data_IF_528078727060
#
_entry.id   IF_528078727060
#
_cell.length_a   1.000
_cell.length_b   1.000
_cell.length_c   1.000
_cell.angle_alpha   90.00
_cell.angle_beta   90.00
_cell.angle_gamma   90.00
#
_symmetry.space_group_name_H-M   'P 1'
#
loop_
_entity.id
_entity.type
_entity.pdbx_description
1 polymer ?
#
# COMPACT_ATOMS: atom_id res chain seq x y z
N UNK A 1 -25.10 22.53 0.32
CA UNK A 1 -24.43 22.48 1.71
C UNK A 1 -23.19 22.78 2.16
N UNK A 2 -23.51 23.18 3.55
CA UNK A 2 -22.20 23.71 4.69
C UNK A 2 -21.07 22.83 4.80
N UNK A 3 -20.06 22.98 4.94
CA UNK A 3 -19.01 22.31 5.10
C UNK A 3 -18.86 21.15 5.76
N UNK A 4 -19.16 21.70 7.18
CA UNK A 4 -19.64 21.26 8.54
C UNK A 4 -20.15 19.46 7.83
N UNK A 5 -21.56 19.80 6.83
CA UNK A 5 -22.56 19.09 6.70
C UNK A 5 -21.81 17.50 6.00
N UNK A 6 -21.12 18.11 4.70
CA UNK A 6 -20.16 17.85 4.36
C UNK A 6 -19.63 16.28 4.71
N UNK A 7 -18.67 16.67 5.36
CA UNK A 7 -17.40 16.37 6.63
C UNK A 7 -18.21 15.55 7.20
N UNK A 8 -19.68 16.13 8.07
CA UNK A 8 -20.55 14.72 8.86
C UNK A 8 -20.80 13.58 7.89
N UNK A 9 -21.40 13.67 6.87
CA UNK A 9 -21.64 12.87 5.97
C UNK A 9 -20.86 12.03 5.74
N UNK A 10 -19.62 12.55 5.24
CA UNK A 10 -18.13 11.80 4.37
C UNK A 10 -17.80 10.66 5.70
N UNK A 11 -17.79 11.55 6.81
CA UNK A 11 -17.13 10.38 8.09
C UNK A 11 -18.60 9.52 8.66
N UNK A 12 -19.67 9.73 8.50
CA UNK A 12 -20.98 8.95 8.19
C UNK A 12 -20.51 7.31 7.15
N UNK A 13 -20.46 8.05 6.32
CA UNK A 13 -20.32 7.19 5.07
C UNK A 13 -19.10 5.89 5.63
N UNK A 14 -18.02 6.89 5.67
CA UNK A 14 -16.76 5.87 6.83
C UNK A 14 -16.85 4.93 7.93
N UNK A 15 -17.83 5.40 8.98
CA UNK A 15 -17.90 4.67 10.48
C UNK A 15 -19.35 3.82 9.30
N UNK A 16 -20.07 3.54 8.37
CA UNK A 16 -20.98 2.64 8.03
C UNK A 16 -19.94 2.01 7.13
N UNK A 17 -19.54 1.97 6.44
CA UNK A 17 -18.17 0.77 5.69
C UNK A 17 -17.69 0.17 6.53
N UNK A 18 -16.77 1.07 7.61
CA UNK A 18 -16.25 0.20 8.72
C UNK A 18 -17.29 -0.53 9.06
N UNK A 19 -18.41 -0.83 9.73
CA UNK A 19 -18.83 -1.56 10.22
C UNK A 19 -19.78 -2.23 9.44
N UNK A 20 -19.86 -2.42 8.11
CA UNK A 20 -20.34 -3.06 7.81
C UNK A 20 -19.04 -3.89 7.17
N UNK A 21 -18.01 -3.93 6.52
CA UNK A 21 -16.87 -4.61 6.67
C UNK A 21 -16.38 -5.10 7.72
N UNK A 22 -16.76 -4.86 8.93
CA UNK A 22 -16.21 -5.81 9.97
C UNK A 22 -17.42 -6.69 10.33
N UNK A 23 -18.41 -6.73 9.64
CA UNK A 23 -19.10 -8.07 9.93
C UNK A 23 -18.58 -9.67 9.19
N UNK A 24 -18.57 -10.32 10.22
CA UNK A 24 -18.08 -11.19 9.56
C UNK A 24 -15.98 -10.96 9.11
N UNK A 25 -15.06 -10.50 10.00
CA UNK A 25 -13.83 -10.34 9.65
C UNK A 25 -13.34 -11.62 9.25
N UNK A 26 -13.67 -12.69 9.37
CA UNK A 26 -12.92 -14.29 9.20
C UNK A 26 -13.79 -14.98 7.90
N UNK A 27 -14.96 -14.34 7.24
CA UNK A 27 -15.33 -15.28 5.89
C UNK A 27 -14.32 -14.84 5.08
N UNK A 28 -14.07 -15.78 4.19
CA UNK A 28 -13.21 -15.84 2.70
C UNK A 28 -13.84 -14.94 2.10
N UNK A 29 -13.46 -14.43 1.01
CA UNK A 29 -13.64 -13.91 0.07
C UNK A 29 -14.62 -14.63 -1.09
N UNK A 30 -15.48 -14.33 -1.92
CA UNK A 30 -16.50 -15.28 -2.61
C UNK A 30 -15.82 -15.45 -3.58
N UNK A 31 -15.94 -17.11 -3.92
CA UNK A 31 -15.15 -18.00 -4.27
C UNK A 31 -15.11 -17.34 -6.40
N UNK A 32 -15.95 -16.95 -6.58
CA UNK A 32 -16.00 -16.59 -7.84
C UNK A 32 -15.10 -15.53 -8.87
N UNK A 33 -14.61 -15.21 -8.12
CA UNK A 33 -13.45 -13.98 -7.71
C UNK A 33 -12.09 -15.10 -7.75
N UNK A 34 -11.57 -16.38 -7.22
CA UNK A 34 -10.70 -16.42 -7.21
C UNK A 34 -10.25 -17.18 -8.64
N UNK A 35 -10.98 -17.54 -9.60
CA UNK A 35 -11.06 -17.91 -11.17
C UNK A 35 -9.60 -19.38 -11.07
N UNK A 36 -9.93 -19.91 -9.94
CA UNK A 36 -9.02 -21.45 -9.69
C UNK A 36 -8.12 -21.26 -8.85
N UNK A 37 -7.68 -19.91 -8.70
CA UNK A 37 -6.34 -19.69 -7.28
C UNK A 37 -6.69 -19.52 -6.17
N UNK A 38 -6.01 -20.18 -5.62
CA UNK A 38 -5.83 -19.88 -3.79
C UNK A 38 -5.38 -19.03 -3.57
N UNK A 39 -4.30 -17.98 -4.27
CA UNK A 39 -3.68 -16.76 -4.39
C UNK A 39 -4.55 -15.82 -2.72
N UNK A 40 -5.97 -15.56 -3.49
CA UNK A 40 -7.13 -15.17 -2.96
C UNK A 40 -7.35 -15.63 -1.22
N UNK A 41 -6.72 -16.77 -0.87
CA UNK A 41 -7.28 -16.92 0.06
C UNK A 41 -5.89 -17.68 0.58
N UNK A 42 -4.45 -17.34 0.19
CA UNK A 42 -3.44 -17.92 1.22
C UNK A 42 -2.64 -16.33 1.11
N UNK A 43 -2.61 -15.31 0.07
CA UNK A 43 -1.46 -14.43 0.39
C UNK A 43 -1.34 -13.85 1.69
N UNK A 44 -2.58 -13.17 2.44
CA UNK A 44 -2.75 -12.66 3.33
C UNK A 44 -2.10 -13.34 4.39
N UNK A 45 -2.38 -14.84 4.44
CA UNK A 45 -1.78 -15.27 5.37
C UNK A 45 -0.28 -15.36 5.36
N UNK A 46 0.28 -15.69 4.27
CA UNK A 46 1.65 -15.53 4.08
C UNK A 46 2.36 -14.26 4.44
N UNK A 47 2.10 -12.92 4.07
CA UNK A 47 2.27 -11.46 4.48
C UNK A 47 2.48 -11.71 6.20
N UNK A 48 1.78 -12.24 6.78
CA UNK A 48 1.62 -11.94 8.01
C UNK A 48 1.99 -13.11 8.91
N UNK A 49 2.39 -14.60 8.24
CA UNK A 49 3.22 -15.60 8.44
C UNK A 49 4.87 -15.04 9.63
N UNK A 50 5.46 -14.69 9.37
CA UNK A 50 6.31 -14.18 9.86
C UNK A 50 6.19 -13.24 11.40
N UNK A 51 5.53 -12.56 11.26
CA UNK A 51 4.69 -11.28 12.17
C UNK A 51 4.26 -12.47 13.41
N UNK A 52 3.33 -13.76 13.06
CA UNK A 52 2.70 -14.77 13.58
C UNK A 52 3.37 -15.27 14.18
N UNK A 53 4.78 -16.18 13.83
CA UNK A 53 5.71 -16.82 14.66
C UNK A 53 6.47 -15.92 15.50
N UNK A 54 6.49 -14.18 15.13
CA UNK A 54 7.33 -13.76 16.12
C UNK A 54 6.49 -13.88 17.27
N UNK A 55 5.14 -13.41 17.23
CA UNK A 55 4.39 -13.38 18.63
C UNK A 55 4.13 -14.06 19.86
N UNK A 56 4.26 -15.07 18.49
CA UNK A 56 3.62 -16.77 19.17
C UNK A 56 5.10 -17.27 20.13
N UNK A 57 6.02 -17.53 18.99
CA UNK A 57 7.62 -18.40 19.40
C UNK A 57 8.34 -17.52 19.41
N UNK A 58 8.50 -16.62 18.98
CA UNK A 58 9.78 -15.34 19.48
C UNK A 58 10.93 -15.62 18.34
N UNK A 59 10.48 -16.11 17.40
CA UNK A 59 11.23 -16.47 15.79
C UNK A 59 10.31 -16.05 14.43
N UNK A 60 11.24 -15.08 13.89
CA UNK A 60 10.47 -14.81 12.49
C UNK A 60 9.77 -16.05 11.76
N UNK A 61 11.13 -16.81 11.51
CA UNK A 61 11.26 -18.08 11.02
C UNK A 61 11.55 -19.56 11.79
N UNK A 62 10.80 -20.22 11.96
CA UNK A 62 10.72 -21.48 12.62
C UNK A 62 11.56 -22.68 11.80
N UNK A 63 11.42 -22.82 10.83
CA UNK A 63 12.23 -23.85 10.22
C UNK A 63 13.29 -23.71 9.06
N UNK A 64 13.73 -22.18 9.24
CA UNK A 64 14.88 -21.71 8.03
C UNK A 64 13.95 -21.62 6.76
N UNK A 65 12.67 -21.55 6.48
CA UNK A 65 12.48 -21.56 5.61
C UNK A 65 12.24 -20.02 4.82
N UNK A 66 13.61 -19.73 3.96
CA UNK A 66 14.03 -18.64 3.46
C UNK A 66 12.81 -18.11 2.34
N UNK A 67 11.57 -18.72 2.01
CA UNK A 67 11.03 -18.12 1.14
C UNK A 67 9.90 -17.16 1.52
N UNK A 68 9.82 -15.74 0.67
CA UNK A 68 9.17 -14.70 0.68
C UNK A 68 9.41 -13.82 2.41
N UNK A 69 10.91 -13.34 2.29
CA UNK A 69 11.58 -12.54 3.21
C UNK A 69 11.13 -11.22 3.22
N UNK A 70 10.96 -10.70 2.22
CA UNK A 70 10.29 -9.79 1.76
C UNK A 70 9.07 -9.79 2.71
N UNK A 71 8.17 -10.47 2.83
CA UNK A 71 7.10 -10.06 3.82
C UNK A 71 7.23 -9.81 4.86
N UNK A 72 8.35 -10.52 5.54
CA UNK A 72 8.76 -9.77 7.25
C UNK A 72 8.57 -8.62 7.38
N UNK A 73 9.50 -7.94 6.03
CA UNK A 73 9.73 -6.35 6.28
C UNK A 73 8.62 -5.62 5.75
N UNK A 74 7.47 -5.83 5.16
CA UNK A 74 6.30 -5.13 5.50
C UNK A 74 5.23 -4.32 6.23
N UNK A 75 4.74 -3.04 5.44
CA UNK A 75 3.91 -2.41 6.89
C UNK A 75 2.93 -3.64 7.47
N UNK A 76 2.03 -4.65 6.59
CA UNK A 76 1.61 -5.65 7.12
C UNK A 76 1.83 -6.05 8.43
N UNK A 77 2.58 -6.75 7.95
CA UNK A 77 3.64 -7.65 8.89
C UNK A 77 4.11 -6.83 10.06
N UNK A 78 4.24 -5.66 10.36
CA UNK A 78 4.84 -4.88 11.07
C UNK A 78 3.63 -4.63 12.20
N UNK A 79 2.62 -4.06 11.59
CA UNK A 79 1.32 -4.23 12.27
C UNK A 79 0.91 -5.53 12.79
N UNK A 80 1.09 -6.08 11.69
CA UNK A 80 0.26 -7.44 12.54
C UNK A 80 1.32 -7.71 13.99
N UNK A 81 2.48 -8.03 13.80
CA UNK A 81 2.96 -8.07 15.26
C UNK A 81 2.60 -7.27 16.21
N UNK A 82 2.54 -6.38 15.88
CA UNK A 82 1.86 -5.46 17.51
C UNK A 82 0.83 -5.75 17.51
N UNK A 83 -0.20 -5.62 16.45
CA UNK A 83 -1.88 -6.04 17.22
C UNK A 83 -1.61 -7.70 17.47
N UNK A 84 -0.81 -8.20 17.21
CA UNK A 84 -0.72 -9.71 17.77
C UNK A 84 -0.18 -10.07 19.33
N UNK A 85 0.85 -9.15 19.22
CA UNK A 85 1.06 -8.95 20.98
C UNK A 85 0.43 -8.26 21.58
N UNK A 86 -0.45 -7.57 21.58
CA UNK A 86 -1.28 -6.92 22.35
C UNK A 86 -2.68 -7.58 22.12
N UNK A 87 -2.96 -8.18 21.62
CA UNK A 87 -4.37 -9.07 21.54
C UNK A 87 -4.58 -10.46 20.99
N UNK A 88 -3.09 -11.32 20.90
CA UNK A 88 -3.03 -12.31 20.45
C UNK A 88 -3.02 -12.46 18.91
N UNK A 89 -2.65 -13.92 18.87
CA UNK A 89 -2.57 -14.38 17.36
C UNK A 89 -4.19 -14.64 17.38
N UNK A 90 -5.06 -14.03 15.46
CA UNK A 90 -5.88 -14.95 15.21
C UNK A 90 -5.75 -14.49 13.85
N UNK A 91 -7.07 -15.38 13.56
CA UNK A 91 -7.01 -14.39 11.66
C UNK A 91 -8.20 -13.58 11.72
N UNK A 92 -8.77 -13.01 12.76
CA UNK A 92 -9.57 -11.99 13.28
C UNK A 92 -8.88 -10.65 13.22
N UNK A 93 -7.75 -10.64 13.89
CA UNK A 93 -6.78 -9.58 14.58
C UNK A 93 -5.94 -9.14 13.02
N UNK A 94 -5.94 -10.40 12.48
CA UNK A 94 -5.11 -10.20 11.16
C UNK A 94 -5.83 -9.44 10.02
N UNK A 95 -7.00 -9.88 9.85
CA UNK A 95 -8.01 -9.15 8.82
C UNK A 95 -8.43 -7.22 9.83
N UNK A 96 -8.52 -7.78 10.56
CA UNK A 96 -8.20 -5.78 11.21
C UNK A 96 -7.35 -5.14 10.95
N UNK A 97 -6.21 -6.04 10.86
CA UNK A 97 -5.27 -4.96 10.12
C UNK A 97 -5.28 -4.60 8.92
N UNK A 98 -5.26 -5.44 7.87
CA UNK A 98 -5.61 -5.38 6.58
C UNK A 98 -7.02 -3.87 6.73
N UNK A 99 -8.02 -4.71 7.13
CA UNK A 99 -9.18 -2.96 7.21
C UNK A 99 -8.88 -2.15 8.21
N UNK A 100 -8.17 -1.88 9.02
CA UNK A 100 -7.40 -0.47 9.01
C UNK A 100 -6.36 0.06 8.27
N UNK A 101 -5.55 -0.93 7.62
CA UNK A 101 -4.83 0.10 6.62
C UNK A 101 -5.66 0.42 5.87
N UNK A 102 -6.54 -0.19 5.01
CA UNK A 102 -7.53 0.48 3.49
C UNK A 102 -8.30 0.96 4.48
N UNK A 103 -8.94 1.51 5.50
CA UNK A 103 -9.82 2.36 5.93
C UNK A 103 -9.22 4.02 5.88
N UNK A 104 -7.85 3.73 6.62
CA UNK A 104 -7.03 4.70 7.29
C UNK A 104 -6.50 5.45 5.59
N UNK A 105 -6.36 4.46 4.68
CA UNK A 105 -5.58 4.96 3.46
C UNK A 105 -7.19 6.06 2.69
N UNK A 106 -8.13 5.22 2.65
CA UNK A 106 -9.37 6.15 2.36
C UNK A 106 -9.59 7.16 2.71
N UNK A 107 -9.38 7.72 4.30
CA UNK A 107 -9.58 8.47 4.89
C UNK A 107 -8.22 9.70 4.21
N UNK A 108 -7.42 9.03 4.43
CA UNK A 108 -6.27 10.12 4.11
C UNK A 108 -6.13 10.77 2.33
N UNK A 109 -7.08 9.49 1.47
CA UNK A 109 -7.37 9.97 0.38
C UNK A 109 -8.78 10.77 0.02
N UNK A 110 -9.38 10.82 0.68
CA UNK A 110 -10.48 11.76 0.73
C UNK A 110 -10.44 13.37 1.60
N UNK A 111 -9.40 13.34 2.58
CA UNK A 111 -8.51 14.51 2.98
C UNK A 111 -7.96 15.08 1.99
N UNK A 112 -7.27 14.54 1.43
CA UNK A 112 -6.53 14.98 0.13
C UNK A 112 -7.34 15.45 -0.94
N UNK A 113 -8.60 14.68 -1.16
CA UNK A 113 -9.55 15.35 -2.06
C UNK A 113 -9.84 16.53 -1.30
N UNK A 114 -10.10 16.64 -0.30
CA UNK A 114 -11.22 17.88 0.14
C UNK A 114 -10.97 19.00 0.25
N UNK A 115 -9.24 18.95 -0.71
CA UNK A 115 -8.84 20.90 -0.51
C UNK A 115 -8.96 21.12 -1.83
N UNK A 116 -9.20 20.06 -3.10
CA UNK A 116 -9.49 20.38 -4.25
C UNK A 116 -10.86 19.96 -4.85
N UNK A 117 -11.56 19.22 -4.41
CA UNK A 117 -12.42 18.87 -5.03
C UNK A 117 -13.49 19.69 -4.39
N UNK A 118 -14.42 20.04 -5.36
CA UNK A 118 -15.87 20.90 -3.89
C UNK A 118 -16.85 19.40 -3.94
N UNK A 119 -17.78 20.26 -2.72
CA UNK A 119 -18.47 19.48 -1.94
C UNK A 119 -19.25 18.29 -2.45
N UNK A 120 -19.73 18.13 -3.62
CA UNK A 120 -20.55 16.96 -3.89
C UNK A 120 -19.51 16.44 -4.76
N UNK A 121 -18.59 16.09 -5.43
CA UNK A 121 -17.29 15.71 -5.61
C UNK A 121 -17.08 14.87 -4.73
N UNK A 122 -16.64 15.87 -3.48
CA UNK A 122 -16.09 14.86 -2.63
C UNK A 122 -17.09 13.54 -1.84
N UNK A 123 -18.49 13.84 -1.82
CA UNK A 123 -19.20 13.21 -1.60
C UNK A 123 -19.78 12.01 -2.56
N UNK A 124 -19.44 12.16 -3.88
CA UNK A 124 -19.49 10.83 -4.89
C UNK A 124 -18.46 9.85 -4.66
N UNK A 125 -17.26 10.70 -4.33
CA UNK A 125 -15.68 10.09 -4.29
C UNK A 125 -16.01 9.48 -2.94
N UNK A 126 -16.22 9.75 -1.72
CA UNK A 126 -16.73 9.15 -0.74
C UNK A 126 -17.77 7.84 -0.94
N UNK A 127 -18.73 8.13 -1.35
CA UNK A 127 -19.94 7.14 -1.68
C UNK A 127 -19.13 6.17 -2.67
N UNK A 128 -18.20 6.51 -3.24
CA UNK A 128 -17.93 4.94 -4.68
C UNK A 128 -16.46 4.31 -3.70
N UNK A 129 -15.45 4.91 -2.82
CA UNK A 129 -14.71 4.45 -2.32
C UNK A 129 -15.05 3.64 -1.26
N UNK A 130 -16.66 4.30 -0.57
CA UNK A 130 -17.10 3.24 0.85
C UNK A 130 -17.80 2.23 0.30
N UNK A 131 -18.57 2.05 -0.92
CA UNK A 131 -19.36 0.99 -1.57
C UNK A 131 -18.74 0.46 -2.70
N UNK A 132 -17.45 0.33 -3.07
CA UNK A 132 -16.14 -0.43 -3.79
C UNK A 132 -16.01 -1.70 -3.53
N UNK A 133 -16.82 -2.43 -4.38
CA UNK A 133 -16.84 -4.08 -4.58
C UNK A 133 -15.97 -4.53 -3.81
N UNK A 134 -14.50 -4.33 -4.55
CA UNK A 134 -12.86 -4.66 -4.06
C UNK A 134 -12.32 -3.86 -3.46
N UNK A 135 -12.79 -2.91 -2.72
CA UNK A 135 -12.28 -2.42 -1.29
C UNK A 135 -12.55 -3.14 -0.41
N UNK A 136 -14.28 -3.13 -0.78
CA UNK A 136 -15.13 -3.90 0.73
C UNK A 136 -14.81 -5.54 1.07
N UNK A 137 -14.62 -5.79 -0.32
CA UNK A 137 -14.15 -7.89 0.23
C UNK A 137 -12.69 -7.96 0.30
N UNK A 138 -11.86 -7.57 -0.47
CA UNK A 138 -10.32 -7.48 -0.67
C UNK A 138 -9.79 -6.55 0.60
N UNK A 139 -9.88 -5.04 0.89
CA UNK A 139 -10.08 -4.49 2.13
C UNK A 139 -9.57 -4.72 3.47
N UNK A 140 -10.65 -5.86 3.77
CA UNK A 140 -10.38 -6.30 4.74
C UNK A 140 -9.44 -7.58 5.16
N UNK A 141 -8.72 -7.77 3.72
CA UNK A 141 -7.43 -9.35 4.07
C UNK A 141 -6.18 -8.20 4.25
N UNK A 142 -5.02 -9.09 4.95
CA UNK A 142 -3.68 -8.29 5.14
C UNK A 142 -2.62 -8.72 4.32
N UNK A 143 -3.74 -7.92 3.22
CA UNK A 143 -2.50 -7.67 1.77
C UNK A 143 -1.81 -6.60 1.75
N UNK A 144 -0.70 -7.07 1.22
CA UNK A 144 0.35 -6.13 0.80
C UNK A 144 -0.07 -4.74 0.61
N UNK A 145 -1.30 -4.92 -0.88
CA UNK A 145 -2.20 -3.87 -1.13
C UNK A 145 -2.91 -3.07 -0.48
N UNK A 146 -3.69 -3.37 0.85
CA UNK A 146 -4.07 -2.39 1.64
C UNK A 146 -3.27 -1.58 1.98
N UNK A 147 -1.63 -2.04 2.81
CA UNK A 147 -0.52 -1.34 3.18
C UNK A 147 0.08 -0.03 2.13
N UNK A 148 0.01 -0.33 0.92
CA UNK A 148 0.36 0.23 -0.49
C UNK A 148 -0.97 1.55 -0.60
N UNK A 149 -1.95 0.84 -0.41
CA UNK A 149 -3.11 1.89 -0.52
C UNK A 149 -3.17 3.07 0.49
N UNK A 150 -2.60 2.37 1.84
CA UNK A 150 -2.63 3.35 2.92
C UNK A 150 -1.31 4.22 2.66
N UNK A 151 -0.08 3.76 2.62
CA UNK A 151 0.97 4.60 2.01
C UNK A 151 1.26 5.59 0.90
N UNK A 152 0.37 5.34 -0.25
CA UNK A 152 -0.06 5.74 -1.05
C UNK A 152 -0.96 7.45 -1.02
N UNK A 153 -1.33 6.74 -0.34
CA UNK A 153 -2.80 7.74 0.08
C UNK A 153 -2.36 8.65 0.81
N UNK A 154 -0.94 8.81 2.21
CA UNK A 154 -0.18 9.46 2.93
C UNK A 154 0.49 10.09 1.81
N UNK A 155 1.41 9.71 0.84
CA UNK A 155 2.26 10.39 0.08
C UNK A 155 1.44 11.21 -0.54
N UNK A 156 -0.11 10.85 -0.96
CA UNK A 156 -1.05 12.05 -2.00
C UNK A 156 -1.14 13.08 -1.23
N UNK A 157 -1.61 12.87 0.50
CA UNK A 157 -2.03 13.70 1.10
C UNK A 157 -1.07 14.50 1.61
N UNK A 158 0.59 13.93 1.83
CA UNK A 158 1.54 15.11 2.46
C UNK A 158 1.30 15.77 0.93
N UNK A 159 1.56 15.57 0.16
CA UNK A 159 2.10 16.04 -1.36
C UNK A 159 0.82 17.20 -1.46
N UNK A 160 -0.40 17.43 -1.59
CA UNK A 160 -1.22 17.91 -1.58
C UNK A 160 -1.30 19.09 -0.41
N UNK A 161 -0.93 18.91 0.64
CA UNK A 161 -0.72 19.82 2.18
C UNK A 161 0.43 20.22 1.93
N UNK A 162 1.37 19.49 1.56
CA UNK A 162 2.63 20.31 2.38
C UNK A 162 4.00 20.72 1.45
N UNK A 163 3.30 19.61 -0.26
CA UNK A 163 4.91 20.33 -0.86
C UNK A 163 5.24 21.18 -1.31
N UNK A 164 4.72 22.35 -1.10
CA UNK A 164 4.71 24.15 -1.65
C UNK A 164 6.18 24.25 -0.39
N UNK A 165 6.19 23.17 0.46
CA UNK A 165 7.27 24.21 1.39
C UNK A 165 8.65 22.67 1.25
N UNK A 166 9.42 23.56 2.04
CA UNK A 166 10.57 22.08 1.61
C UNK A 166 11.06 21.25 2.12
N UNK A 167 10.60 21.16 3.42
CA UNK A 167 10.38 20.11 4.13
C UNK A 167 9.31 19.15 3.85
N UNK A 168 8.16 19.68 2.99
CA UNK A 168 7.28 18.91 2.77
C UNK A 168 7.68 18.22 1.17
N UNK A 169 8.15 18.45 0.39
CA UNK A 169 9.32 17.61 -0.49
C UNK A 169 10.32 16.87 0.10
N UNK A 170 10.80 16.80 1.33
CA UNK A 170 11.46 16.15 2.14
C UNK A 170 10.75 15.20 2.57
N UNK A 171 9.74 14.93 2.93
CA UNK A 171 8.28 13.94 3.81
C UNK A 171 7.94 13.14 2.28
N UNK A 172 7.56 14.10 1.49
CA UNK A 172 7.18 13.21 0.48
C UNK A 172 7.92 11.86 -0.33
N UNK A 173 9.26 12.66 -0.38
CA UNK A 173 10.24 11.88 -0.87
C UNK A 173 10.58 10.53 0.32
N UNK A 174 10.76 10.68 1.53
CA UNK A 174 10.80 9.73 2.50
C UNK A 174 9.68 8.87 2.36
N UNK A 175 8.28 9.20 2.39
CA UNK A 175 7.09 8.23 2.04
C UNK A 175 7.01 7.63 1.10
N UNK A 176 7.73 8.30 0.09
CA UNK A 176 7.90 7.83 -1.38
C UNK A 176 8.72 6.39 -1.04
N UNK A 177 10.06 6.60 -0.63
CA UNK A 177 11.08 5.64 -0.49
C UNK A 177 10.37 4.48 0.58
N UNK A 178 9.45 4.48 1.53
CA UNK A 178 8.87 3.84 2.29
C UNK A 178 7.91 3.19 1.71
N UNK A 179 6.73 3.67 0.79
CA UNK A 179 6.16 2.92 -0.13
C UNK A 179 6.83 1.37 -1.20
N UNK A 180 8.25 1.92 -1.42
CA UNK A 180 8.77 1.06 -2.44
C UNK A 180 9.29 -0.21 -1.75
N UNK A 181 9.35 0.25 -0.27
CA UNK A 181 10.12 -0.98 0.56
C UNK A 181 9.33 -1.60 1.02
N UNK A 182 8.06 -0.72 2.10
CA UNK A 182 6.83 -1.01 2.75
C UNK A 182 5.46 -2.38 1.97
N UNK A 183 5.63 -1.38 0.79
CA UNK A 183 4.53 -1.67 0.40
C UNK A 183 4.60 -2.28 -1.25
N UNK A 184 5.39 -1.74 -2.00
CA UNK A 184 5.13 -2.91 -3.00
C UNK A 184 6.48 -2.00 -3.92
N UNK A 185 7.03 -2.90 -4.80
CA UNK A 185 7.84 -1.99 -5.86
C UNK A 185 7.54 -0.94 -6.66
N UNK A 186 6.41 -1.27 -7.40
CA UNK A 186 5.26 -0.69 -7.95
C UNK A 186 5.21 0.81 -7.57
N UNK A 187 5.32 1.32 -6.17
CA UNK A 187 4.60 2.06 -5.39
C UNK A 187 6.31 3.53 -6.10
N UNK A 188 7.49 3.11 -6.57
CA UNK A 188 8.37 3.69 -7.29
C UNK A 188 7.45 4.60 -8.33
N UNK A 189 6.49 4.32 -8.72
CA UNK A 189 5.96 4.64 -9.82
C UNK A 189 5.15 5.94 -9.31
N UNK A 190 4.52 6.14 -8.10
CA UNK A 190 4.10 7.31 -7.32
C UNK A 190 4.71 8.48 -7.44
N UNK A 191 6.06 8.41 -7.22
CA UNK A 191 6.94 9.16 -7.21
C UNK A 191 7.00 10.09 -8.62
N UNK A 192 6.46 9.36 -9.76
CA UNK A 192 6.55 10.33 -11.18
C UNK A 192 5.43 11.38 -10.85
N UNK A 193 4.77 11.88 -10.46
CA UNK A 193 3.30 12.43 -9.98
C UNK A 193 4.42 13.39 -9.34
N UNK A 194 4.97 13.96 -8.14
CA UNK A 194 5.58 14.83 -7.81
C UNK A 194 6.92 15.27 -8.60
N UNK A 195 7.82 14.18 -9.13
CA UNK A 195 8.86 15.28 -9.91
C UNK A 195 8.05 15.68 -11.46
N UNK A 196 7.22 14.30 -12.17
CA UNK A 196 7.25 15.39 -13.21
C UNK A 196 6.22 16.61 -12.89
N UNK A 197 5.58 17.15 -12.01
CA UNK A 197 5.10 18.33 -11.56
C UNK A 197 6.08 19.26 -11.22
N UNK A 198 7.03 18.93 -10.62
CA UNK A 198 8.39 19.42 -10.11
C UNK A 198 9.27 20.18 -11.52
N UNK A 199 8.98 18.99 -13.11
CA UNK A 199 9.99 18.93 -13.74
C UNK A 199 9.21 20.14 -14.68
N UNK A 200 7.79 20.11 -14.86
CA UNK A 200 6.76 20.75 -15.80
C UNK A 200 6.70 22.57 -14.77
N UNK A 201 7.28 22.57 -13.32
CA UNK A 201 6.84 24.16 -13.20
C UNK A 201 8.26 24.96 -13.39
N UNK A 202 8.02 25.69 -13.86
CA UNK A 202 9.09 26.96 -14.94
C UNK A 202 9.64 27.85 -13.57
N UNK A 203 10.68 27.10 -12.85
CA UNK A 203 11.08 28.10 -11.88
C UNK A 203 12.55 27.40 -11.28
N UNK A 204 13.38 28.31 -10.99
CA UNK A 204 14.89 27.89 -11.05
C UNK A 204 14.87 26.77 -9.75
N UNK A 205 14.11 26.60 -9.09
CA UNK A 205 13.91 25.80 -7.75
C UNK A 205 13.50 24.16 -8.06
N UNK A 206 13.12 24.35 -9.67
CA UNK A 206 12.45 22.79 -10.06
C UNK A 206 13.64 21.54 -9.99
N UNK A 207 15.39 21.74 -10.07
CA UNK A 207 15.73 20.52 -10.21
C UNK A 207 16.55 20.10 -8.50
N UNK A 208 16.28 21.49 -8.01
CA UNK A 208 16.49 21.26 -6.16
C UNK A 208 15.37 20.32 -5.78
N UNK A 209 14.09 20.58 -6.33
CA UNK A 209 12.88 20.36 -5.76
C UNK A 209 12.84 18.83 -6.27
N UNK A 210 13.46 18.62 -7.72
CA UNK A 210 14.04 16.87 -7.88
C UNK A 210 14.18 16.09 -7.07
N UNK A 211 15.72 16.97 -6.64
CA UNK A 211 17.16 16.62 -6.19
C UNK A 211 16.68 15.85 -4.55
N UNK A 212 15.92 17.04 -3.93
CA UNK A 212 15.04 16.56 -2.46
C UNK A 212 14.28 15.43 -2.39
N UNK A 213 13.37 15.55 -3.39
CA UNK A 213 12.47 14.30 -3.85
C UNK A 213 13.01 13.14 -3.59
N UNK A 214 13.72 13.00 -4.95
CA UNK A 214 14.98 11.77 -5.12
C UNK A 214 15.48 11.06 -4.26
N UNK A 215 16.76 12.30 -3.76
CA UNK A 215 17.74 12.15 -2.38
C UNK A 215 16.97 11.32 -1.45
N UNK A 216 15.76 12.00 -0.64
CA UNK A 216 15.28 11.67 0.33
C UNK A 216 14.60 10.33 -0.12
N UNK A 217 13.91 10.13 -0.72
CA UNK A 217 13.40 8.42 -1.45
C UNK A 217 14.73 7.51 -1.55
N UNK A 218 15.83 8.08 -1.96
CA UNK A 218 16.59 7.39 -2.63
C UNK A 218 17.35 6.58 -0.68
N UNK A 219 17.77 7.87 0.04
CA UNK A 219 18.26 7.65 1.30
C UNK A 219 17.27 6.84 1.82
N UNK A 220 16.23 6.74 2.34
CA UNK A 220 15.17 5.88 2.89
C UNK A 220 14.81 4.34 2.53
N UNK A 221 14.98 3.90 0.89
CA UNK A 221 15.15 3.32 0.18
C UNK A 221 16.48 2.52 0.55
N UNK A 222 17.83 3.15 0.62
CA UNK A 222 18.91 2.35 0.53
C UNK A 222 18.89 2.13 2.27
N UNK A 223 18.84 3.03 3.30
CA UNK A 223 18.92 2.95 4.08
C UNK A 223 17.95 1.83 5.10
N UNK A 224 16.52 1.65 4.63
CA UNK A 224 16.35 0.78 4.99
C UNK A 224 16.11 -0.99 4.61
N UNK A 225 16.52 -0.28 3.76
CA UNK A 225 17.29 -1.79 2.55
C UNK A 225 18.48 -2.33 3.49
N UNK A 226 19.46 -1.74 3.79
CA UNK A 226 20.45 -2.10 5.25
C UNK A 226 20.41 -2.75 5.99
N UNK A 227 19.21 -1.64 6.71
CA UNK A 227 18.80 -2.35 7.81
C UNK A 227 18.08 -3.56 8.22
N UNK A 228 17.44 -3.44 6.98
CA UNK A 228 16.24 -4.53 7.28
C UNK A 228 16.40 -6.08 6.00
N UNK A 229 17.55 -6.10 5.23
CA UNK A 229 18.04 -7.13 4.32
C UNK A 229 19.36 -7.47 4.70
N UNK A 230 19.79 -8.70 4.64
CA UNK A 230 21.14 -8.85 4.83
C UNK A 230 21.51 -8.72 3.35
N UNK A 231 23.24 -8.41 3.21
CA UNK A 231 24.17 -8.50 1.95
C UNK A 231 22.97 -8.73 0.80
N UNK A 232 22.88 -9.93 0.31
CA UNK A 232 22.64 -10.81 -0.50
C UNK A 232 20.97 -11.07 -0.57
N UNK A 233 19.87 -10.26 0.23
CA UNK A 233 18.54 -10.01 0.62
C UNK A 233 18.28 -8.85 -0.66
N UNK A 234 18.28 -7.88 -0.77
CA UNK A 234 18.48 -6.57 -1.68
C UNK A 234 18.24 -6.62 -2.70
N UNK A 235 19.18 -7.18 -3.48
CA UNK A 235 19.26 -7.36 -4.62
C UNK A 235 18.47 -8.70 -4.93
N UNK A 236 18.31 -9.56 -4.50
CA UNK A 236 17.15 -10.64 -4.15
C UNK A 236 16.05 -10.58 -4.14
N UNK A 237 16.03 -9.48 -3.59
CA UNK A 237 14.61 -8.76 -3.52
C UNK A 237 13.77 -8.22 -4.39
N UNK A 238 14.74 -6.70 -4.87
CA UNK A 238 14.63 -6.25 -6.19
C UNK A 238 14.62 -7.21 -7.79
N UNK A 239 15.13 -7.93 -7.75
CA UNK A 239 15.01 -9.24 -8.79
C UNK A 239 13.96 -10.31 -8.46
N UNK A 240 13.74 -10.27 -7.45
CA UNK A 240 12.14 -11.13 -7.11
C UNK A 240 11.09 -10.10 -7.56
N UNK A 241 10.66 -9.26 -7.13
CA UNK A 241 9.57 -8.19 -7.44
C UNK A 241 10.27 -7.76 -8.54
N UNK A 242 11.03 -7.67 -9.42
CA UNK A 242 11.24 -7.25 -10.75
C UNK A 242 11.11 -8.21 -11.79
N UNK A 243 10.93 -9.62 -11.68
CA UNK A 243 11.34 -10.51 -12.82
C UNK A 243 10.99 -12.18 -12.35
N UNK A 244 11.51 -12.37 -10.67
CA UNK A 244 11.53 -13.50 -10.09
C UNK A 244 10.68 -14.54 -9.81
N UNK A 245 9.71 -14.73 -9.58
CA UNK A 245 8.88 -15.75 -9.57
C UNK A 245 7.99 -16.31 -10.91
N UNK A 246 7.77 -15.33 -11.68
CA UNK A 246 7.06 -15.38 -12.72
C UNK A 246 7.80 -15.58 -14.32
N UNK A 247 9.18 -15.14 -14.64
CA UNK A 247 10.01 -14.90 -15.90
C UNK A 247 9.77 -13.35 -16.07
N UNK A 248 10.87 -13.64 -17.14
CA UNK A 248 10.28 -11.75 -18.04
C UNK A 248 9.05 -12.14 -18.66
N UNK A 249 8.33 -11.00 -18.35
CA UNK A 249 7.32 -10.96 -19.25
C UNK A 249 6.61 -11.10 -20.21
N UNK A 250 5.91 -12.46 -20.72
CA UNK A 250 5.79 -12.47 -22.25
C UNK A 250 5.37 -11.48 -23.16
N UNK A 251 4.32 -10.56 -22.68
CA UNK A 251 4.56 -9.04 -23.40
C UNK A 251 5.16 -8.69 -23.84
N UNK A 252 6.24 -8.29 -22.88
CA UNK A 252 7.82 -7.62 -23.46
C UNK A 252 8.78 -8.43 -23.88
N UNK A 253 8.62 -9.59 -24.17
CA UNK A 253 9.82 -10.60 -24.71
C UNK A 253 9.68 -10.23 -26.27
N UNK A 254 8.68 -9.69 -27.03
CA UNK A 254 8.36 -9.84 -28.82
C UNK A 254 6.88 -9.00 -28.79
N UNK A 255 7.29 -7.91 -30.01
CA UNK A 255 6.28 -7.59 -29.79
C UNK A 255 4.65 -8.09 -30.53
N UNK A 256 5.16 -9.28 -31.06
CA UNK A 256 4.19 -10.20 -30.83
C UNK A 256 3.62 -10.86 -29.59
N UNK A 257 4.39 -11.07 -28.79
CA UNK A 257 3.82 -11.44 -26.79
C UNK A 257 2.99 -10.05 -26.68
N UNK A 258 3.58 -8.59 -27.03
CA UNK A 258 3.19 -7.59 -26.22
C UNK A 258 1.49 -7.90 -26.90
N UNK A 259 1.53 -8.42 -28.19
CA UNK A 259 -0.42 -8.04 -28.86
C UNK A 259 -0.88 -9.16 -28.32
N UNK A 260 -0.56 -10.34 -28.11
CA UNK A 260 -1.14 -11.58 -27.23
C UNK A 260 -1.50 -11.54 -26.66
N UNK A 261 -0.64 -10.75 -25.06
CA UNK A 261 -1.06 -10.07 -23.94
C UNK A 261 -2.17 -9.62 -23.83
N UNK A 262 -2.87 -8.40 -24.68
CA UNK A 262 -3.69 -7.90 -24.66
C UNK A 262 -4.97 -8.43 -24.87
N UNK A 263 -4.72 -9.52 -25.71
CA UNK A 263 -5.99 -9.79 -26.30
C UNK A 263 -6.32 -11.53 -25.82
N UNK A 264 -5.38 -11.96 -25.20
CA UNK A 264 -5.37 -13.24 -24.14
C UNK A 264 -5.68 -12.61 -22.31
N UNK A 265 -6.93 -12.50 -22.39
CA UNK A 265 -7.66 -12.68 -21.00
C UNK A 265 -7.91 -14.03 -20.40
#
# INVERSE_FOLDING_TARGET
MSKARTYITVSGLLLLALLARSIDPGADPPAFFADGSQALTTDGAYVTHHARNRALLGTWDMFGFEHWPQFKCSLVSGLSFVAFKLTGVSRIVSNGVGLFLNLLGILLFLAALSKELSRRALLISALFLCTNYVLFVYGRLPFLENGLIFLSSLLFFAYIHWYHRPWGKLLVGVIGGAVVVFGKSFGACLLLGPLLFSLLREDRTRLRSMGVVIGSGAIVVLGLSWLLFDERGFLSFVWQHASGDHGFPHGFSSPAGFVESLFSV
#
